data_IF_010917068866
#
_entry.id   IF_010917068866
#
_cell.length_a   1.000
_cell.length_b   1.000
_cell.length_c   1.000
_cell.angle_alpha   90.00
_cell.angle_beta   90.00
_cell.angle_gamma   90.00
#
_symmetry.space_group_name_H-M   'P 1'
#
loop_
_entity.id
_entity.type
_entity.pdbx_description
1 polymer ?
#
# COMPACT_ATOMS: atom_id res chain seq x y z
N UNK A 1 3.16 6.73 5.48
CA UNK A 1 2.40 7.63 5.69
C UNK A 1 1.86 8.77 6.84
N UNK A 2 1.82 7.29 7.91
CA UNK A 2 1.39 7.73 9.49
C UNK A 2 2.88 8.94 10.22
N UNK A 3 3.70 8.45 10.37
CA UNK A 3 4.91 8.35 10.59
C UNK A 3 5.52 9.94 9.98
N UNK A 4 5.24 9.58 9.18
CA UNK A 4 5.69 11.27 7.83
C UNK A 4 4.82 12.33 8.60
N UNK A 5 3.50 11.94 8.69
CA UNK A 5 2.51 13.11 9.00
C UNK A 5 2.70 13.24 10.27
N UNK A 6 2.82 12.39 11.26
CA UNK A 6 3.59 13.00 12.40
C UNK A 6 4.49 13.75 12.79
N UNK A 7 5.49 13.31 11.83
CA UNK A 7 6.46 14.45 11.76
C UNK A 7 5.83 15.57 11.19
N UNK A 8 5.29 15.52 10.18
CA UNK A 8 5.05 16.97 9.12
C UNK A 8 3.92 17.95 10.56
N UNK A 9 3.02 17.31 11.73
CA UNK A 9 2.65 17.95 12.83
C UNK A 9 3.37 19.14 13.28
N UNK A 10 4.29 17.74 13.58
CA UNK A 10 5.39 18.74 14.40
C UNK A 10 6.59 19.68 13.92
N UNK A 11 6.95 19.36 12.92
CA UNK A 11 8.35 19.96 12.15
C UNK A 11 7.97 20.54 11.11
N UNK A 12 6.68 20.49 10.23
CA UNK A 12 7.05 20.75 8.80
C UNK A 12 6.56 22.66 8.99
N UNK A 13 7.53 23.37 8.13
CA UNK A 13 6.80 24.79 7.63
C UNK A 13 5.59 24.65 6.46
N UNK A 14 4.88 25.13 6.79
CA UNK A 14 3.75 25.59 5.76
C UNK A 14 3.95 26.30 4.55
N UNK A 15 3.31 25.86 3.42
CA UNK A 15 4.15 25.96 1.61
C UNK A 15 3.02 25.86 1.00
N UNK A 16 2.37 26.39 0.72
CA UNK A 16 1.47 26.42 -0.29
C UNK A 16 2.03 26.06 -2.02
N UNK A 17 2.06 25.09 -2.45
CA UNK A 17 2.67 24.85 -3.81
C UNK A 17 1.92 24.82 -5.01
N UNK A 18 2.57 25.64 -6.31
CA UNK A 18 1.56 25.78 -7.36
C UNK A 18 0.85 25.00 -7.75
N UNK A 19 1.34 23.94 -7.66
CA UNK A 19 0.57 22.86 -7.71
C UNK A 19 -0.36 22.37 -7.29
N UNK A 20 -0.94 22.87 -6.09
CA UNK A 20 -1.91 22.07 -5.40
C UNK A 20 -3.12 22.07 -6.61
N UNK A 21 -3.52 22.77 -7.08
CA UNK A 21 -4.84 22.82 -7.61
C UNK A 21 -5.13 21.64 -8.63
N UNK A 22 -4.16 20.69 -8.80
CA UNK A 22 -3.69 19.33 -9.89
C UNK A 22 -3.52 18.06 -8.96
N UNK A 23 -3.48 18.82 -7.14
CA UNK A 23 -3.58 17.49 -6.41
C UNK A 23 -4.90 16.99 -6.32
N UNK A 24 -4.95 15.82 -6.03
CA UNK A 24 -6.47 15.13 -5.38
C UNK A 24 -6.51 15.83 -3.58
N UNK A 25 -7.26 16.04 -3.08
CA UNK A 25 -7.71 16.40 -1.48
C UNK A 25 -7.25 15.88 -0.63
N UNK A 26 -7.36 14.50 -0.85
CA UNK A 26 -6.81 13.00 -0.10
C UNK A 26 -5.23 13.40 0.29
N UNK A 27 -4.62 14.13 -0.68
CA UNK A 27 -2.87 14.12 -0.80
C UNK A 27 -2.25 15.00 -0.01
N UNK A 28 -3.37 16.19 0.58
CA UNK A 28 -3.02 17.51 0.77
C UNK A 28 -3.15 18.06 2.70
N UNK A 29 -2.59 17.65 3.25
CA UNK A 29 -3.09 17.88 5.13
C UNK A 29 -2.19 19.48 5.33
N UNK A 30 -2.75 20.41 5.01
CA UNK A 30 -2.84 22.00 5.99
C UNK A 30 -1.52 22.48 5.05
N UNK A 31 -1.26 22.08 3.98
CA UNK A 31 -0.07 22.55 3.37
C UNK A 31 0.98 22.13 3.81
N UNK A 32 1.00 21.68 4.56
CA UNK A 32 2.44 21.06 5.80
C UNK A 32 2.70 19.53 5.34
N UNK A 33 1.88 18.64 4.07
CA UNK A 33 2.15 17.32 4.05
C UNK A 33 1.91 17.33 2.80
N UNK A 34 2.45 16.48 1.79
CA UNK A 34 2.09 16.22 0.25
C UNK A 34 2.15 14.77 0.18
N UNK A 35 1.04 14.01 -0.08
CA UNK A 35 1.38 13.16 -1.15
C UNK A 35 1.98 13.18 -2.16
N UNK A 36 3.14 12.29 -2.86
CA UNK A 36 3.73 12.08 -4.15
C UNK A 36 3.56 11.09 -5.01
N UNK A 37 2.61 10.11 -4.60
CA UNK A 37 2.87 8.68 -5.38
C UNK A 37 1.28 8.65 -5.00
N UNK A 38 0.74 7.52 -6.16
CA UNK A 38 -0.36 6.65 -6.26
C UNK A 38 -0.36 5.45 -6.42
N UNK A 39 -0.07 4.73 -5.48
CA UNK A 39 0.39 3.27 -5.29
C UNK A 39 -0.65 2.10 -4.34
N UNK A 40 -1.48 1.48 -5.52
CA UNK A 40 -2.32 0.52 -5.26
C UNK A 40 -1.55 -0.44 -4.61
N UNK A 41 -2.63 -1.21 -3.45
CA UNK A 41 -2.20 -2.30 -2.50
C UNK A 41 -2.51 -3.82 -3.27
N UNK A 42 -2.02 -4.48 -3.82
CA UNK A 42 -2.36 -5.42 -4.37
C UNK A 42 -1.63 -6.62 -3.89
N UNK A 43 -2.30 -8.11 -4.42
CA UNK A 43 -1.78 -9.66 -4.02
C UNK A 43 -0.95 -9.67 -5.29
N UNK A 44 -0.11 -10.68 -4.58
CA UNK A 44 1.39 -11.33 -5.27
C UNK A 44 1.01 -12.68 -5.48
N UNK A 45 1.34 -13.17 -6.42
CA UNK A 45 1.18 -14.97 -6.37
C UNK A 45 1.80 -15.69 -6.96
N UNK A 46 2.83 -17.01 -7.21
CA UNK A 46 3.36 -17.83 -7.84
C UNK A 46 2.78 -18.44 -9.27
N UNK A 47 2.86 -17.81 -9.68
CA UNK A 47 2.51 -18.16 -11.69
C UNK A 47 2.28 -19.84 -11.91
N UNK A 48 3.76 -20.71 -11.24
CA UNK A 48 4.33 -21.89 -12.01
C UNK A 48 3.49 -22.75 -11.35
N UNK A 49 2.80 -22.08 -9.91
CA UNK A 49 2.33 -22.92 -8.98
C UNK A 49 0.82 -22.71 -8.62
N UNK A 50 0.17 -21.19 -9.37
CA UNK A 50 -1.36 -20.98 -8.86
C UNK A 50 -1.69 -20.69 -10.46
N UNK A 51 -2.48 -21.35 -10.81
CA UNK A 51 -3.57 -21.58 -11.97
C UNK A 51 -4.27 -20.56 -12.45
N UNK A 52 -4.12 -19.78 -13.46
CA UNK A 52 -4.77 -18.37 -13.62
C UNK A 52 -5.98 -18.54 -13.15
N UNK A 53 -6.83 -19.69 -13.45
CA UNK A 53 -8.24 -20.05 -12.93
C UNK A 53 -8.50 -19.70 -11.20
N UNK A 54 -7.47 -19.96 -10.61
CA UNK A 54 -7.50 -20.25 -9.13
C UNK A 54 -6.80 -18.68 -8.36
N UNK A 55 -6.79 -18.05 -9.12
CA UNK A 55 -6.04 -16.13 -8.78
C UNK A 55 -7.33 -15.71 -7.84
N UNK A 56 -6.98 -15.01 -6.61
CA UNK A 56 -7.83 -14.33 -5.87
C UNK A 56 -7.89 -12.75 -6.86
N UNK A 57 -9.28 -12.65 -7.05
CA UNK A 57 -9.34 -11.23 -6.75
C UNK A 57 -10.19 -10.56 -5.95
N UNK A 58 -10.15 -10.89 -4.87
CA UNK A 58 -10.76 -10.26 -3.65
C UNK A 58 -9.88 -10.79 -2.24
N UNK A 59 -9.91 -10.21 -1.69
CA UNK A 59 -9.66 -10.72 0.22
C UNK A 59 -10.81 -11.75 0.54
N UNK A 60 -12.09 -11.89 0.12
CA UNK A 60 -13.06 -12.84 0.37
C UNK A 60 -12.57 -13.87 -0.52
N UNK A 61 -11.99 -13.81 -1.93
CA UNK A 61 -11.80 -14.87 -2.43
C UNK A 61 -10.66 -15.22 -2.34
N UNK A 62 -9.86 -14.99 -1.90
CA UNK A 62 -8.41 -15.33 -0.55
C UNK A 62 -8.95 -16.46 0.26
N UNK A 63 -9.70 -15.72 1.00
CA UNK A 63 -9.81 -16.76 2.41
C UNK A 63 -10.46 -17.82 1.60
N UNK A 64 -11.52 -18.22 1.00
CA UNK A 64 -12.24 -18.88 0.29
C UNK A 64 -11.49 -19.90 -0.27
N UNK A 65 -10.48 -19.59 -0.87
CA UNK A 65 -9.56 -20.24 -1.87
C UNK A 65 -8.59 -21.23 -0.93
N UNK A 66 -7.79 -20.45 0.30
CA UNK A 66 -7.13 -20.97 1.58
C UNK A 66 -7.97 -22.22 2.17
N UNK A 67 -9.58 -21.96 2.49
CA UNK A 67 -10.11 -22.66 3.06
C UNK A 67 -10.13 -24.22 2.14
N UNK A 68 -10.55 -23.85 1.07
CA UNK A 68 -11.21 -24.68 -0.08
C UNK A 68 -9.93 -25.73 -0.23
N UNK A 69 -8.58 -25.39 -0.05
CA UNK A 69 -7.42 -25.72 -0.62
C UNK A 69 -6.37 -26.09 0.74
N UNK A 70 -7.15 -26.32 1.99
CA UNK A 70 -6.03 -25.94 3.35
C UNK A 70 -4.77 -26.70 3.46
N UNK A 71 -4.47 -27.92 3.01
CA UNK A 71 -3.35 -28.49 2.59
C UNK A 71 -1.99 -27.84 1.95
N UNK A 72 -2.86 -27.42 0.28
CA UNK A 72 -2.10 -26.91 -0.21
C UNK A 72 -1.62 -25.40 0.16
N UNK A 73 -2.11 -24.72 1.16
CA UNK A 73 -1.91 -23.15 1.48
C UNK A 73 -1.43 -23.28 3.17
N UNK A 74 -1.41 -24.37 3.68
CA UNK A 74 -0.39 -24.37 4.32
C UNK A 74 0.93 -23.75 4.95
N UNK A 75 0.67 -22.67 5.52
CA UNK A 75 1.87 -21.85 5.69
C UNK A 75 2.36 -21.56 4.29
N UNK A 76 1.56 -21.09 3.40
CA UNK A 76 2.01 -20.86 2.02
C UNK A 76 1.35 -19.27 1.72
N UNK A 77 0.85 -18.60 2.52
CA UNK A 77 0.31 -17.23 2.42
C UNK A 77 0.99 -16.37 3.20
N UNK A 78 2.06 -14.87 2.65
CA UNK A 78 2.82 -14.16 3.49
C UNK A 78 1.91 -12.82 3.36
N UNK A 79 2.43 -11.88 4.46
CA UNK A 79 1.73 -10.74 4.84
C UNK A 79 2.98 -10.04 5.48
N UNK A 80 2.73 -9.20 5.75
CA UNK A 80 3.47 -8.21 6.98
C UNK A 80 3.48 -8.54 8.41
N UNK A 81 4.64 -9.02 9.14
CA UNK A 81 4.88 -8.75 10.32
C UNK A 81 4.45 -7.08 11.27
N UNK A 82 3.13 -6.97 11.41
CA UNK A 82 2.56 -5.52 11.72
C UNK A 82 3.07 -4.90 13.08
N UNK A 83 3.98 -5.83 13.93
CA UNK A 83 4.88 -5.34 14.89
C UNK A 83 6.38 -4.70 14.29
N UNK A 84 6.70 -5.48 13.18
CA UNK A 84 8.32 -5.14 12.97
C UNK A 84 8.41 -3.98 11.54
N UNK A 85 7.07 -3.78 10.75
CA UNK A 85 7.05 -3.01 9.66
C UNK A 85 5.75 -2.08 9.90
N UNK A 86 6.26 -1.23 9.94
CA UNK A 86 5.41 0.38 9.93
C UNK A 86 4.21 0.48 9.35
N UNK A 87 5.04 0.11 7.47
CA UNK A 87 4.17 -0.12 6.53
C UNK A 87 2.90 -1.85 6.77
N UNK A 88 3.50 -2.21 7.13
CA UNK A 88 2.43 -3.25 7.37
C UNK A 88 1.30 -2.97 8.57
N UNK A 89 1.74 -2.68 9.55
CA UNK A 89 1.25 -2.03 10.22
C UNK A 89 -0.12 -0.85 10.47
N UNK A 90 0.24 0.04 9.01
CA UNK A 90 -0.39 1.22 8.66
C UNK A 90 -1.35 0.58 7.90
N UNK A 91 -1.06 -0.55 6.61
CA UNK A 91 -1.90 -1.03 5.79
C UNK A 91 -2.92 -2.03 6.66
N UNK A 92 -2.31 -2.47 7.29
CA UNK A 92 -3.52 -3.22 8.53
C UNK A 92 -4.71 -2.42 8.96
N UNK A 93 -4.58 -1.13 9.33
CA UNK A 93 -5.20 -0.63 10.48
C UNK A 93 -6.39 0.27 8.90
N UNK A 94 -5.62 0.14 7.44
CA UNK A 94 -6.72 0.89 6.74
C UNK A 94 -7.46 -0.30 6.00
N UNK A 95 -7.09 -1.25 5.88
CA UNK A 95 -7.56 -2.80 5.77
C UNK A 95 -8.86 -2.89 6.59
N UNK A 96 -8.69 -3.05 7.75
CA UNK A 96 -9.79 -2.66 9.33
C UNK A 96 -10.73 -1.29 8.96
N UNK A 97 -10.67 -0.37 8.42
CA UNK A 97 -11.64 0.56 7.95
C UNK A 97 -12.30 0.39 6.80
N UNK A 98 -11.74 -0.37 5.60
CA UNK A 98 -11.95 -0.51 4.54
C UNK A 98 -12.92 -1.65 4.66
N UNK A 99 -12.68 -2.47 5.07
CA UNK A 99 -13.52 -4.14 5.77
C UNK A 99 -14.15 -4.18 7.13
N UNK A 100 -15.53 -3.99 6.98
CA UNK A 100 -15.80 -4.44 8.56
C UNK A 100 -15.48 -5.84 9.39
N UNK A 101 -15.43 -6.69 7.93
CA UNK A 101 -15.44 -8.13 7.77
C UNK A 101 -13.53 -8.46 8.32
N UNK A 102 -13.01 -7.18 7.95
CA UNK A 102 -11.13 -7.70 7.85
C UNK A 102 -11.07 -8.66 8.76
N UNK A 103 -11.11 -8.61 10.27
CA UNK A 103 -10.69 -9.44 10.86
C UNK A 103 -10.96 -10.66 10.94
N UNK A 104 -12.47 -11.13 10.70
CA UNK A 104 -12.93 -12.37 9.89
C UNK A 104 -12.32 -13.09 8.97
N UNK A 105 -11.99 -12.26 7.80
CA UNK A 105 -11.27 -12.69 6.95
C UNK A 105 -9.74 -12.90 6.65
N UNK A 106 -8.88 -12.31 7.72
CA UNK A 106 -7.59 -12.74 8.53
C UNK A 106 -7.94 -13.62 9.61
N UNK A 107 -8.09 -13.68 10.09
CA UNK A 107 -8.57 -15.47 10.58
C UNK A 107 -8.90 -16.46 9.18
N UNK A 108 -9.68 -16.31 8.56
CA UNK A 108 -9.70 -17.22 8.00
C UNK A 108 -8.96 -17.56 6.88
N UNK A 109 -7.75 -16.14 6.37
CA UNK A 109 -6.81 -16.48 6.06
C UNK A 109 -5.82 -17.13 6.07
N UNK A 110 -5.50 -16.73 8.11
CA UNK A 110 -4.70 -17.86 8.71
C UNK A 110 -5.15 -19.19 9.33
N UNK A 111 -5.74 -19.49 8.58
CA UNK A 111 -6.64 -20.98 9.31
C UNK A 111 -5.21 -21.95 8.60
N UNK A 112 -5.32 -21.42 7.78
CA UNK A 112 -3.83 -22.71 7.16
C UNK A 112 -1.97 -21.93 7.68
N UNK A 113 -1.90 -21.16 8.51
CA UNK A 113 -0.67 -20.60 9.34
C UNK A 113 -0.48 -19.64 8.13
N UNK A 114 -0.49 -18.65 8.60
CA UNK A 114 0.06 -17.10 8.05
C UNK A 114 1.45 -17.21 8.18
N UNK A 115 1.99 -16.82 7.05
CA UNK A 115 3.59 -16.78 6.71
C UNK A 115 3.48 -15.00 6.97
N UNK A 116 4.58 -14.43 8.41
CA UNK A 116 4.91 -13.06 8.51
C UNK A 116 5.99 -12.40 8.02
N UNK A 117 6.30 -11.26 7.14
CA UNK A 117 7.60 -10.84 7.37
C UNK A 117 7.61 -9.12 7.63
N UNK A 118 8.44 -8.94 7.35
CA UNK A 118 9.61 -7.88 7.46
C UNK A 118 9.35 -6.45 6.87
N UNK A 119 9.46 -7.07 5.23
CA UNK A 119 9.72 -6.12 4.22
C UNK A 119 9.16 -6.65 3.42
N UNK A 120 8.92 -6.15 1.86
CA UNK A 120 7.80 -6.68 0.97
C UNK A 120 8.93 -7.00 0.11
N UNK A 121 10.34 -6.98 0.17
CA UNK A 121 11.62 -7.88 -0.58
C UNK A 121 11.13 -9.30 -0.20
N UNK A 122 11.75 -9.24 0.67
CA UNK A 122 10.62 -10.75 1.48
C UNK A 122 9.97 -11.08 0.87
N UNK A 123 8.63 -10.52 0.91
CA UNK A 123 7.39 -11.40 0.97
C UNK A 123 7.62 -11.46 -0.95
N UNK A 124 7.80 -11.07 -1.68
CA UNK A 124 7.91 -11.13 -3.01
C UNK A 124 9.18 -12.11 -3.41
N UNK A 125 10.42 -12.34 -2.48
CA UNK A 125 11.65 -13.55 -2.88
C UNK A 125 10.66 -14.70 -2.30
N UNK A 126 9.96 -14.90 -1.49
CA UNK A 126 9.77 -16.18 -1.39
C UNK A 126 8.44 -16.43 -1.57
N UNK A 127 7.61 -15.68 -2.18
CA UNK A 127 6.59 -15.92 -3.85
C UNK A 127 7.09 -16.25 -4.56
N UNK A 128 8.65 -16.04 -5.28
CA UNK A 128 9.19 -16.25 -6.06
C UNK A 128 9.51 -17.61 -6.32
N UNK A 129 10.42 -17.71 -5.14
CA UNK A 129 10.77 -19.10 -4.87
C UNK A 129 9.98 -20.02 -4.85
N UNK A 130 8.32 -20.07 -4.63
CA UNK A 130 7.45 -20.88 -4.67
C UNK A 130 7.47 -21.37 -2.36
N UNK A 131 8.12 -20.95 -1.89
CA UNK A 131 8.11 -20.38 -0.47
C UNK A 131 6.86 -20.25 0.15
N UNK A 132 5.98 -19.31 -0.91
CA UNK A 132 4.99 -18.63 -0.75
C UNK A 132 4.24 -18.74 -1.38
N UNK A 133 2.75 -18.97 -1.63
CA UNK A 133 2.38 -19.02 -3.09
C UNK A 133 1.61 -18.03 -3.79
N UNK A 134 1.42 -17.10 -2.20
CA UNK A 134 0.32 -16.14 -2.54
C UNK A 134 1.06 -14.77 -1.55
N UNK A 135 1.25 -13.74 -1.88
CA UNK A 135 1.18 -12.68 -0.55
C UNK A 135 0.36 -11.61 -0.75
N UNK A 136 -0.13 -10.73 -0.05
CA UNK A 136 -1.08 -9.49 0.08
C UNK A 136 -0.43 -8.35 1.22
N UNK A 137 -1.13 -7.08 0.62
CA UNK A 137 -0.70 -6.23 1.21
C UNK A 137 0.57 -5.71 0.52
N UNK A 138 1.01 -5.65 -0.64
CA UNK A 138 2.49 -5.30 -1.33
C UNK A 138 2.25 -4.23 -2.12
N UNK A 139 2.50 -3.35 -1.97
CA UNK A 139 2.54 -2.01 -3.20
C UNK A 139 2.99 -2.47 -4.99
N UNK A 140 1.79 -1.95 -5.17
CA UNK A 140 2.22 -2.60 -6.54
C UNK A 140 3.17 -2.07 -7.29
N UNK A 141 3.76 -0.85 -7.01
CA UNK A 141 5.16 -0.52 -7.94
C UNK A 141 6.24 -1.69 -7.50
N UNK A 142 6.28 -1.59 -6.66
CA UNK A 142 7.29 -3.22 -6.13
C UNK A 142 6.69 -4.12 -6.93
N UNK A 143 6.00 -4.71 -6.68
CA UNK A 143 5.49 -5.81 -7.66
C UNK A 143 5.09 -5.71 -9.05
N UNK A 144 5.33 -4.79 -10.17
CA UNK A 144 5.19 -4.46 -11.07
C UNK A 144 6.74 -4.55 -11.45
N UNK A 145 7.83 -3.67 -10.52
CA UNK A 145 9.13 -3.59 -11.09
C UNK A 145 9.68 -4.92 -11.07
N UNK A 146 9.46 -5.60 -10.27
CA UNK A 146 9.73 -7.19 -9.96
C UNK A 146 9.52 -8.11 -10.83
N UNK A 147 7.77 -8.13 -11.39
CA UNK A 147 7.03 -9.19 -12.50
C UNK A 147 8.34 -8.95 -13.96
N UNK A 148 8.72 -7.48 -14.11
CA UNK A 148 9.59 -7.19 -15.07
C UNK A 148 10.76 -8.17 -15.31
N UNK A 149 11.57 -8.54 -14.37
CA UNK A 149 12.90 -9.13 -14.23
C UNK A 149 12.63 -10.73 -13.66
N UNK A 150 11.41 -11.11 -13.22
CA UNK A 150 10.97 -12.39 -12.81
C UNK A 150 9.78 -12.87 -13.08
N UNK A 151 9.33 -13.54 -14.07
CA UNK A 151 8.57 -14.29 -14.83
C UNK A 151 7.18 -15.21 -14.00
N UNK A 152 7.75 -15.54 -12.84
CA UNK A 152 7.33 -16.44 -11.92
C UNK A 152 6.42 -15.44 -10.59
N UNK A 153 6.47 -14.30 -10.67
CA UNK A 153 5.68 -13.49 -10.07
C UNK A 153 4.48 -13.02 -10.80
N UNK A 154 3.16 -13.27 -10.77
CA UNK A 154 1.75 -12.62 -10.75
C UNK A 154 1.62 -11.35 -9.90
N UNK A 155 0.33 -10.76 -10.83
CA UNK A 155 0.37 -9.48 -9.81
C UNK A 155 -1.03 -9.69 -9.42
N UNK A 156 -1.93 -9.73 -8.40
CA UNK A 156 -3.78 -9.64 -8.62
C UNK A 156 -4.03 -8.65 -8.36
N UNK A 157 -5.43 -7.77 -8.54
CA UNK A 157 -5.84 -6.54 -8.19
C UNK A 157 -7.00 -6.93 -7.49
N UNK A 158 -7.07 -6.86 -6.09
CA UNK A 158 -8.60 -6.83 -5.38
C UNK A 158 -9.58 -5.82 -5.68
N UNK A 159 -10.84 -6.68 -6.29
CA UNK A 159 -11.89 -5.97 -6.63
C UNK A 159 -12.70 -5.71 -5.86
N UNK A 160 -12.72 -6.04 -4.55
CA UNK A 160 -14.01 -5.82 -3.55
C UNK A 160 -13.41 -4.26 -2.73
N UNK A 161 -11.74 -3.88 -2.65
CA UNK A 161 -11.28 -2.52 -1.80
C UNK A 161 -9.85 -2.78 -2.49
N UNK A 162 -9.41 -1.62 -2.82
CA UNK A 162 -7.61 -1.88 -3.00
C UNK A 162 -6.75 -0.64 -2.81
N UNK A 163 -6.71 -0.75 -1.66
CA UNK A 163 -6.05 0.45 -0.79
C UNK A 163 -4.99 1.01 -1.56
N UNK A 164 -4.71 2.44 -1.87
CA UNK A 164 -4.03 3.26 -2.45
C UNK A 164 -3.16 3.92 -1.61
N UNK A 165 -1.81 3.89 -1.33
CA UNK A 165 -1.00 4.51 -0.40
C UNK A 165 -0.29 6.00 -1.48
N UNK A 166 -0.21 7.00 -0.45
CA UNK A 166 0.75 7.90 -1.43
C UNK A 166 2.25 8.25 -0.10
N UNK A 167 2.98 8.48 -1.08
CA UNK A 167 4.29 8.47 -0.42
C UNK A 167 4.35 9.75 0.20
N UNK A 168 4.23 10.67 1.76
CA UNK A 168 3.94 11.69 1.77
C UNK A 168 5.12 12.59 2.13
N UNK A 169 6.05 13.56 1.88
CA UNK A 169 6.48 14.62 1.83
C UNK A 169 6.26 15.95 2.70
N UNK A 170 7.43 16.42 2.78
CA UNK A 170 7.18 17.66 4.14
C UNK A 170 8.19 18.55 4.07
N UNK A 171 8.24 19.57 4.03
CA UNK A 171 9.65 20.92 4.15
C UNK A 171 9.73 20.89 5.29
N UNK A 172 11.09 20.69 5.87
CA UNK A 172 10.76 20.38 7.66
C UNK A 172 11.15 22.27 8.06
N UNK A 173 10.56 23.01 9.34
CA UNK A 173 10.88 24.31 9.99
C UNK A 173 12.28 24.51 9.92
N UNK A 174 13.65 23.45 10.22
CA UNK A 174 14.87 23.40 9.88
C UNK A 174 15.75 23.43 8.90
N UNK A 175 14.61 23.56 7.90
CA UNK A 175 15.61 22.82 6.86
C UNK A 175 16.43 24.24 6.51
N UNK A 176 17.89 24.14 6.28
CA UNK A 176 19.17 25.19 5.90
C UNK A 176 18.86 26.24 4.86
N UNK A 177 18.20 25.08 3.37
CA UNK A 177 17.95 25.39 1.97
C UNK A 177 16.64 25.32 1.52
N UNK A 178 15.40 26.34 2.77
CA UNK A 178 14.14 26.02 2.33
C UNK A 178 13.70 26.50 0.95
N UNK A 179 14.74 27.25 0.12
CA UNK A 179 14.05 27.68 -1.34
C UNK A 179 14.42 26.28 -2.20
N UNK A 180 15.11 25.62 -1.89
CA UNK A 180 15.53 24.41 -2.99
C UNK A 180 14.32 23.50 -2.23
N UNK A 181 14.50 23.15 -1.02
CA UNK A 181 13.27 22.02 -0.86
C UNK A 181 12.32 22.67 -1.50
N UNK A 182 11.85 23.81 -1.52
CA UNK A 182 10.29 24.19 -2.08
C UNK A 182 10.41 24.08 -3.65
N UNK A 183 11.34 24.51 -4.09
CA UNK A 183 11.86 23.84 -5.74
C UNK A 183 11.65 22.47 -5.70
N UNK A 184 12.31 21.82 -4.97
CA UNK A 184 12.06 20.22 -5.35
C UNK A 184 10.70 19.50 -4.94
N UNK A 185 9.85 20.45 -3.65
CA UNK A 185 8.63 19.54 -3.59
C UNK A 185 7.87 19.91 -4.78
N UNK A 186 7.89 21.21 -5.59
CA UNK A 186 6.94 21.64 -6.69
C UNK A 186 7.74 20.93 -7.84
N UNK A 187 8.84 20.70 -8.07
CA UNK A 187 9.25 19.73 -9.33
C UNK A 187 8.43 18.56 -9.13
N UNK A 188 8.61 17.54 -7.99
CA UNK A 188 7.95 16.32 -7.71
C UNK A 188 6.54 16.44 -8.08
N UNK A 189 5.83 17.38 -7.72
CA UNK A 189 4.25 17.35 -7.87
C UNK A 189 4.14 18.15 -9.24
N UNK A 190 4.86 18.77 -9.81
CA UNK A 190 4.75 18.99 -11.25
C UNK A 190 4.35 18.45 -12.33
N UNK A 191 3.71 18.30 -13.12
CA UNK A 191 3.49 17.27 -14.27
C UNK A 191 5.02 16.75 -15.26
N UNK A 192 6.03 17.86 -15.06
CA UNK A 192 7.26 16.84 -15.45
C UNK A 192 7.30 15.73 -14.68
N UNK A 193 7.68 16.05 -13.29
CA UNK A 193 8.06 15.67 -12.07
C UNK A 193 7.25 14.15 -12.41
N UNK A 194 6.00 14.25 -11.89
CA UNK A 194 5.03 12.77 -11.80
C UNK A 194 5.19 12.09 -13.57
N UNK A 195 5.56 12.69 -14.20
CA UNK A 195 5.08 12.25 -15.77
C UNK A 195 6.33 11.10 -15.35
N UNK A 196 7.75 11.40 -15.10
CA UNK A 196 8.80 10.90 -15.00
C UNK A 196 8.69 9.95 -13.70
N UNK A 197 8.27 10.02 -12.58
CA UNK A 197 7.72 8.88 -12.02
C UNK A 197 6.71 7.99 -12.65
N UNK A 198 5.62 8.13 -13.41
CA UNK A 198 5.19 7.29 -14.34
C UNK A 198 5.73 6.14 -14.83
N UNK A 199 6.58 6.83 -16.26
CA UNK A 199 7.42 6.48 -17.29
C UNK A 199 8.67 6.04 -17.13
N UNK A 200 9.23 6.48 -15.74
CA UNK A 200 10.88 5.82 -15.59
C UNK A 200 10.99 4.83 -14.68
N UNK A 201 9.95 5.42 -13.33
CA UNK A 201 9.81 4.81 -12.34
C UNK A 201 8.93 3.45 -11.69
N UNK A 202 8.25 3.66 -12.53
CA UNK A 202 7.12 2.48 -12.62
C UNK A 202 5.80 2.92 -11.87
N UNK A 203 5.95 4.21 -10.77
CA UNK A 203 4.76 4.59 -9.86
C UNK A 203 4.02 5.63 -10.62
N UNK A 204 2.60 5.06 -10.58
CA UNK A 204 1.89 6.01 -10.83
C UNK A 204 1.53 7.39 -10.44
N UNK A 205 1.00 7.96 -11.12
CA UNK A 205 0.77 9.26 -11.16
C UNK A 205 -0.06 9.95 -10.14
N UNK A 206 0.12 10.70 -9.44
CA UNK A 206 -0.61 11.08 -8.16
C UNK A 206 -1.98 12.36 -8.89
N UNK A 207 -1.48 12.91 -10.00
CA UNK A 207 -2.14 13.70 -10.96
C UNK A 207 -3.06 12.83 -11.76
N UNK A 208 -4.49 13.80 -12.69
CA UNK A 208 -5.31 13.52 -13.27
C UNK A 208 -4.64 13.37 -14.61
N UNK A 209 -4.01 14.41 -14.63
CA UNK A 209 -3.62 15.07 -16.24
C UNK A 209 -1.89 14.19 -16.97
N UNK A 210 -1.62 13.33 -16.28
CA UNK A 210 -0.83 12.16 -16.79
C UNK A 210 -1.30 10.98 -17.00
N UNK A 211 -0.67 10.84 -18.25
CA UNK A 211 -1.06 9.29 -19.22
C UNK A 211 0.23 8.40 -19.25
N UNK A 212 -0.06 7.48 -18.84
CA UNK A 212 0.96 6.69 -18.29
C UNK A 212 0.17 5.12 -18.38
N UNK A 213 1.26 4.35 -18.21
CA UNK A 213 1.11 2.63 -17.76
C UNK A 213 0.31 2.93 -16.30
N UNK A 214 -0.61 2.24 -15.84
CA UNK A 214 -1.58 2.09 -14.84
C UNK A 214 -1.51 3.61 -14.23
N UNK A 215 -1.90 4.48 -15.01
CA UNK A 215 -2.07 5.82 -15.07
C UNK A 215 -3.84 5.76 -13.82
N UNK A 216 -4.06 6.97 -13.18
CA UNK A 216 -5.00 6.59 -12.44
C UNK A 216 -6.15 6.40 -13.12
N UNK A 217 -6.46 6.79 -14.73
CA UNK A 217 -7.93 6.31 -15.29
C UNK A 217 -7.48 5.52 -15.33
N UNK A 218 -6.49 4.57 -15.87
CA UNK A 218 -6.48 3.07 -16.03
C UNK A 218 -7.02 2.37 -15.26
N UNK A 219 -6.50 2.54 -14.15
CA UNK A 219 -6.74 1.57 -12.52
C UNK A 219 -8.19 2.18 -12.22
N UNK A 220 -8.39 3.49 -12.36
CA UNK A 220 -10.18 4.05 -12.00
C UNK A 220 -10.94 3.23 -13.06
N UNK A 221 -10.27 2.75 -14.62
CA UNK A 221 -11.03 2.03 -15.75
C UNK A 221 -11.41 0.32 -14.89
N UNK A 222 -10.34 0.06 -14.29
CA UNK A 222 -10.38 -1.56 -13.97
C UNK A 222 -10.75 -1.93 -12.80
N UNK A 223 -10.59 -1.03 -11.76
CA UNK A 223 -11.20 -1.07 -10.33
C UNK A 223 -12.10 -0.05 -9.72
N UNK A 224 -12.33 0.65 -10.50
CA UNK A 224 -13.66 2.20 -10.39
C UNK A 224 -13.67 2.33 -8.70
N UNK A 225 -15.01 1.79 -8.17
CA UNK A 225 -14.94 2.23 -6.93
C UNK A 225 -14.41 1.42 -5.70
N UNK A 226 -13.93 0.48 -6.42
CA UNK A 226 -12.61 -0.52 -5.38
C UNK A 226 -11.27 0.23 -4.73
N UNK A 227 -11.37 1.56 -5.46
CA UNK A 227 -9.77 2.28 -5.35
C UNK A 227 -10.24 2.87 -3.93
N UNK A 228 -9.43 3.06 -3.01
CA UNK A 228 -9.68 3.13 -1.69
C UNK A 228 -8.23 4.17 -1.57
N UNK A 229 -8.26 5.19 -1.48
CA UNK A 229 -7.32 6.38 -1.32
C UNK A 229 -7.11 6.57 0.05
N UNK A 230 -5.56 6.14 0.63
CA UNK A 230 -5.49 6.64 2.21
C UNK A 230 -5.36 8.05 2.09
N UNK A 231 -6.21 8.64 3.25
CA UNK A 231 -6.31 10.14 2.80
C UNK A 231 -5.09 10.71 4.01
N UNK A 232 -4.24 11.77 3.77
CA UNK A 232 -2.79 12.30 4.12
C UNK A 232 -3.74 12.88 5.09
N UNK A 233 -4.15 13.35 6.20
CA UNK A 233 -5.18 13.48 7.57
C UNK A 233 -4.68 12.44 9.00
N UNK A 234 -5.66 14.04 10.07
CA UNK A 234 -5.17 13.25 11.41
C UNK A 234 -5.80 11.52 11.73
N UNK A 235 -6.82 11.23 11.02
CA UNK A 235 -6.87 9.58 10.87
C UNK A 235 -5.72 8.74 11.03
N UNK A 236 -4.71 9.34 10.02
CA UNK A 236 -3.44 8.02 10.04
C UNK A 236 -2.71 8.22 11.89
N UNK A 237 -2.77 9.26 12.61
CA UNK A 237 -2.43 9.52 13.42
C UNK A 237 -3.35 8.39 14.60
N UNK A 238 -4.06 8.07 14.38
CA UNK A 238 -4.82 7.06 15.77
C UNK A 238 -4.20 6.66 16.64
N UNK A 239 -3.84 5.36 15.63
CA UNK A 239 -2.97 4.41 16.00
C UNK A 239 -1.73 4.70 16.17
N UNK A 240 -1.09 5.52 16.45
CA UNK A 240 0.20 5.79 17.11
C UNK A 240 0.39 5.91 18.93
N UNK A 241 -1.17 6.26 18.85
CA UNK A 241 -1.20 6.29 19.72
C UNK A 241 -1.15 4.91 21.19
N UNK A 242 0.03 4.87 22.13
CA UNK A 242 0.53 3.65 22.62
C UNK A 242 -0.61 2.58 22.74
N UNK A 243 -2.00 3.31 23.63
CA UNK A 243 -2.65 2.30 24.13
C UNK A 243 -3.73 1.61 22.70
N UNK A 244 -3.88 2.48 21.95
CA UNK A 244 -4.26 2.07 20.63
C UNK A 244 -3.63 0.83 19.75
N UNK A 245 -2.37 1.21 19.69
CA UNK A 245 -1.48 0.88 19.14
C UNK A 245 -1.70 -0.98 19.65
N UNK A 246 -1.43 -1.09 20.84
CA UNK A 246 -1.13 -2.29 21.64
C UNK A 246 -2.69 -2.91 21.48
N UNK A 247 -3.69 -2.41 21.53
CA UNK A 247 -4.66 -3.11 21.85
C UNK A 247 -5.31 -3.57 19.97
N UNK A 248 -4.77 -2.77 18.99
CA UNK A 248 -4.55 -3.29 17.73
C UNK A 248 -3.84 -4.33 17.55
N UNK A 249 -2.79 -4.46 18.04
CA UNK A 249 -1.90 -5.46 17.75
C UNK A 249 -2.42 -7.10 18.24
N UNK A 250 -2.78 -6.77 19.58
CA UNK A 250 -3.61 -7.79 20.02
C UNK A 250 -4.83 -8.52 19.92
N UNK A 251 -5.32 -7.40 18.71
CA UNK A 251 -6.53 -8.07 18.32
C UNK A 251 -5.98 -8.83 16.55
N UNK A 252 -4.92 -7.98 16.41
CA UNK A 252 -4.33 -8.53 14.89
C UNK A 252 -4.07 -9.98 15.11
N UNK A 253 -2.87 -10.13 16.28
CA UNK A 253 -2.64 -11.59 16.91
C UNK A 253 -3.65 -12.24 16.71
N UNK A 254 -4.40 -12.41 17.83
CA UNK A 254 -5.99 -13.01 17.96
C UNK A 254 -6.33 -13.78 16.62
N UNK A 255 -6.58 -12.85 15.50
CA UNK A 255 -7.14 -12.74 13.76
C UNK A 255 -5.98 -13.99 13.19
N UNK A 256 -4.97 -13.38 13.26
CA UNK A 256 -3.26 -14.03 12.67
C UNK A 256 -3.27 -15.65 13.44
N UNK A 257 -4.05 -15.80 14.25
CA UNK A 257 -2.99 -16.97 14.90
C UNK A 257 -1.36 -17.21 15.76
N UNK A 258 -1.18 -15.74 16.12
CA UNK A 258 0.10 -15.62 16.41
C UNK A 258 0.14 -15.20 17.92
#
# INVERSE_FOLDING_TARGET
MDTALKLATDYAQEYQSPELAQLPKWAVWKNKAYGTTYEPVVFIYNKRLIPAGDVPDSHAALAKLIASQTDKFKSKVTTYDIEKSGLGFMLSVQDSKADPHYFQTLADVAKGGLAVQSSTGTMMERVSSGENLIGFNILGSYAEARAKTDPSLGIAWPKDYTLVLSRVSFISQQAQNSHAAKLWLDYVLSEKGQSILASQADIPSLRNDIEGKNDIDGLTKMLGSALKPIPVDESLLEYLQPKKRLDYIKQWRAAAGK
#
